data_IF_517108971864
#
_entry.id   IF_517108971864
#
_cell.length_a   1.000
_cell.length_b   1.000
_cell.length_c   1.000
_cell.angle_alpha   90.00
_cell.angle_beta   90.00
_cell.angle_gamma   90.00
#
_symmetry.space_group_name_H-M   'P 1'
#
loop_
_entity.id
_entity.type
_entity.pdbx_description
1 polymer ?
#
# COMPACT_ATOMS: atom_id res chain seq x y z
N UNK A 1 15.02 -4.27 0.49
CA UNK A 1 14.64 -3.16 1.21
C UNK A 1 13.17 -4.15 1.73
N UNK A 2 13.17 -3.50 3.06
CA UNK A 2 12.35 -4.22 3.62
C UNK A 2 10.87 -4.17 3.99
N UNK A 3 9.43 -4.51 4.10
CA UNK A 3 8.19 -3.46 3.54
C UNK A 3 8.75 -2.57 4.85
N UNK A 4 8.77 -2.66 5.69
CA UNK A 4 9.43 -0.92 6.75
C UNK A 4 9.64 -0.12 6.03
N UNK A 5 10.72 -0.36 5.39
CA UNK A 5 11.60 0.76 4.57
C UNK A 5 10.89 1.37 3.38
N UNK A 6 10.03 0.35 2.80
CA UNK A 6 9.24 0.91 1.66
C UNK A 6 7.94 1.67 2.46
N UNK A 7 7.25 1.36 3.56
CA UNK A 7 6.25 2.35 4.06
C UNK A 7 6.93 3.12 4.84
N UNK A 8 8.29 3.02 5.57
CA UNK A 8 8.51 4.74 5.99
C UNK A 8 9.25 5.72 4.82
N UNK A 9 9.10 5.49 3.70
CA UNK A 9 9.93 5.97 2.91
C UNK A 9 9.21 6.57 1.92
N UNK A 10 7.71 6.58 0.97
CA UNK A 10 7.22 6.98 0.12
C UNK A 10 6.47 7.49 0.03
N UNK A 11 5.50 7.36 1.20
CA UNK A 11 3.82 7.92 1.11
C UNK A 11 2.92 7.76 1.94
N UNK A 12 3.45 7.63 3.56
CA UNK A 12 2.68 8.10 4.53
C UNK A 12 2.04 9.52 4.73
N UNK A 13 3.10 10.51 4.20
CA UNK A 13 3.22 11.93 3.89
C UNK A 13 1.89 12.95 3.28
N UNK A 14 0.78 12.24 3.68
CA UNK A 14 -0.74 12.95 3.11
C UNK A 14 -1.17 13.18 4.47
N UNK A 15 -1.24 15.03 5.16
CA UNK A 15 -1.59 15.09 6.34
C UNK A 15 -3.39 15.18 6.28
N UNK A 16 -4.25 15.39 4.56
CA UNK A 16 -5.30 15.74 4.68
C UNK A 16 -5.99 14.94 4.11
N UNK A 17 -6.31 13.94 3.98
CA UNK A 17 -7.42 12.98 2.99
C UNK A 17 -7.64 11.93 3.89
N UNK A 18 -9.21 12.37 4.84
CA UNK A 18 -9.79 11.29 5.23
C UNK A 18 -9.71 9.85 4.29
N UNK A 19 -10.00 8.26 4.69
CA UNK A 19 -9.89 7.26 3.92
C UNK A 19 -8.95 7.04 3.12
N UNK A 20 -8.23 7.56 3.01
CA UNK A 20 -6.82 7.05 1.86
C UNK A 20 -6.98 5.90 1.16
N UNK A 21 -6.47 6.24 -0.28
CA UNK A 21 -6.38 4.55 -0.94
C UNK A 21 -5.07 4.90 -1.43
N UNK A 22 -4.21 3.46 -1.22
CA UNK A 22 -2.83 3.58 -1.56
C UNK A 22 -3.09 2.58 -2.83
N UNK A 23 -2.24 2.29 -3.51
CA UNK A 23 -1.63 1.47 -4.76
C UNK A 23 -0.33 1.47 -4.28
N UNK A 24 -0.02 -0.14 -4.08
CA UNK A 24 1.39 -1.07 -3.74
C UNK A 24 2.05 -1.65 -5.50
N UNK A 25 2.89 -1.04 -5.75
CA UNK A 25 3.53 -1.92 -6.55
C UNK A 25 4.34 -2.78 -6.37
N UNK A 26 4.38 -4.32 -6.68
CA UNK A 26 5.49 -5.18 -6.41
C UNK A 26 5.94 -5.95 -7.54
N UNK A 27 7.12 -6.33 -7.49
CA UNK A 27 7.16 -7.36 -8.62
C UNK A 27 7.92 -8.66 -7.91
N UNK A 28 7.56 -9.55 -8.63
CA UNK A 28 7.82 -11.03 -8.09
C UNK A 28 8.25 -11.62 -9.06
N UNK A 29 9.17 -12.82 -9.07
CA UNK A 29 9.80 -13.25 -10.41
C UNK A 29 9.47 -12.86 -12.01
N UNK A 30 10.11 -11.75 -11.87
CA UNK A 30 9.72 -11.17 -13.21
C UNK A 30 8.55 -10.81 -13.83
N UNK A 31 6.94 -10.91 -12.49
CA UNK A 31 6.20 -10.51 -12.66
C UNK A 31 6.02 -9.03 -12.27
N UNK A 32 5.40 -8.02 -12.98
CA UNK A 32 5.59 -6.58 -12.18
C UNK A 32 3.35 -6.82 -11.78
N UNK A 33 3.25 -6.66 -10.59
CA UNK A 33 2.10 -6.45 -9.81
C UNK A 33 1.60 -5.32 -9.45
N UNK A 34 0.12 -5.33 -8.90
CA UNK A 34 -0.38 -4.29 -8.55
C UNK A 34 -1.39 -4.48 -7.52
N UNK A 35 -1.49 -3.85 -6.14
CA UNK A 35 -2.67 -3.86 -5.56
C UNK A 35 -2.77 -2.68 -4.91
N UNK A 36 -4.45 -2.73 -4.69
CA UNK A 36 -5.63 -1.21 -4.10
C UNK A 36 -5.57 -1.36 -2.84
N UNK A 37 -5.08 -0.76 -1.94
CA UNK A 37 -5.20 -1.09 -0.12
C UNK A 37 -6.20 0.43 0.05
N UNK A 38 -7.67 0.54 0.44
CA UNK A 38 -8.19 1.49 1.49
C UNK A 38 -7.38 0.95 2.94
N UNK A 39 -7.55 2.50 3.50
CA UNK A 39 -7.43 2.76 4.60
C UNK A 39 -8.26 3.42 5.36
N UNK A 40 -8.53 2.78 6.51
CA UNK A 40 -9.46 3.76 7.35
C UNK A 40 -9.36 5.31 7.35
N UNK A 41 -8.09 5.12 8.29
CA UNK A 41 -7.46 6.34 8.56
C UNK A 41 -6.19 7.18 8.39
N UNK A 42 -5.51 7.84 8.15
CA UNK A 42 -4.22 8.49 7.80
C UNK A 42 -3.53 8.12 9.44
N UNK A 43 -3.89 7.92 10.14
CA UNK A 43 -3.02 7.44 11.72
C UNK A 43 -2.71 5.75 11.69
N UNK A 44 -3.27 5.12 10.90
CA UNK A 44 -3.75 3.73 10.72
C UNK A 44 -2.57 3.07 9.82
N UNK A 45 -3.00 3.85 8.59
CA UNK A 45 -2.82 3.77 7.34
C UNK A 45 -1.38 2.64 7.11
N UNK A 46 0.12 3.19 8.39
CA UNK A 46 0.77 2.21 8.06
C UNK A 46 0.47 0.84 8.37
N UNK A 47 -0.30 0.17 9.28
CA UNK A 47 -0.37 -0.40 10.40
C UNK A 47 -1.87 -1.74 9.62
N UNK A 48 -2.34 -0.91 8.80
CA UNK A 48 -3.45 -1.26 7.86
C UNK A 48 -2.84 -2.17 6.64
N UNK A 49 -2.14 -1.25 5.62
CA UNK A 49 -0.92 -1.01 4.44
C UNK A 49 -0.16 -2.43 5.04
N UNK A 50 0.09 -2.28 5.92
CA UNK A 50 1.27 -3.83 6.21
C UNK A 50 0.51 -5.01 6.55
N UNK A 51 -0.39 -4.88 7.14
CA UNK A 51 -1.72 -6.34 7.42
C UNK A 51 -2.31 -6.30 6.15
N UNK A 52 -2.54 -5.66 5.38
CA UNK A 52 -3.49 -6.06 3.76
C UNK A 52 -2.11 -6.45 2.62
N UNK A 53 -1.21 -6.00 3.31
CA UNK A 53 0.09 -6.32 2.16
C UNK A 53 0.37 -7.94 2.91
N UNK A 54 0.50 -7.74 3.33
CA UNK A 54 1.06 -9.35 4.52
C UNK A 54 0.23 -10.45 3.84
N UNK A 55 -1.07 -10.01 4.24
CA UNK A 55 -2.11 -11.27 3.83
C UNK A 55 -2.43 -11.06 2.55
N UNK A 56 -2.08 -10.33 1.18
CA UNK A 56 -1.86 -10.41 -0.01
C UNK A 56 -0.72 -11.52 -0.64
N UNK A 57 0.65 -11.15 0.17
CA UNK A 57 1.57 -11.83 -0.28
C UNK A 57 1.73 -12.96 0.65
N UNK A 58 1.09 -13.46 1.42
CA UNK A 58 0.62 -14.86 1.91
C UNK A 58 0.04 -15.37 1.00
N UNK A 59 -1.28 -15.00 0.14
CA UNK A 59 -2.43 -15.37 -0.75
C UNK A 59 -1.67 -16.05 -2.33
N UNK A 60 -0.99 -14.66 -2.20
CA UNK A 60 0.04 -14.90 -3.54
C UNK A 60 1.05 -15.75 -3.88
N UNK A 61 1.37 -15.71 -2.43
CA UNK A 61 2.66 -16.52 -2.11
C UNK A 61 4.20 -16.09 -3.29
N UNK A 62 3.81 -14.23 -2.62
CA UNK A 62 4.66 -13.25 -3.23
C UNK A 62 5.50 -12.96 -2.09
N UNK A 63 7.02 -12.70 -2.37
CA UNK A 63 8.00 -12.40 -1.36
C UNK A 63 7.65 -11.00 -1.04
N UNK A 64 7.57 -10.72 0.84
CA UNK A 64 7.23 -9.33 1.50
C UNK A 64 7.89 -8.31 0.99
N UNK A 65 9.37 -8.42 0.06
CA UNK A 65 9.91 -7.57 0.35
C UNK A 65 9.87 -7.17 -1.06
N UNK A 66 9.13 -7.28 -2.01
CA UNK A 66 9.12 -7.49 -3.55
C UNK A 66 8.52 -6.36 -3.82
N UNK A 67 8.00 -5.39 -2.85
CA UNK A 67 7.65 -3.99 -2.78
C UNK A 67 8.61 -2.99 -3.62
N UNK A 68 8.48 -2.41 -5.07
CA UNK A 68 8.88 -1.77 -5.34
C UNK A 68 8.11 -0.06 -5.15
N UNK A 69 7.15 0.03 -5.52
CA UNK A 69 6.45 1.47 -4.85
C UNK A 69 5.19 1.72 -4.22
N UNK A 70 4.86 2.53 -3.10
CA UNK A 70 3.69 2.73 -2.81
C UNK A 70 3.14 4.11 -2.88
N UNK A 71 2.21 4.63 -3.30
CA UNK A 71 1.79 5.56 -4.09
C UNK A 71 0.32 5.92 -3.35
N UNK A 72 -0.32 7.11 -2.58
CA UNK A 72 -1.47 7.43 -2.11
C UNK A 72 -2.00 8.00 -3.50
N UNK A 73 -3.10 7.45 -3.99
CA UNK A 73 -3.98 7.55 -5.01
C UNK A 73 -5.09 8.56 -5.28
N UNK A 74 -6.04 8.51 -4.13
CA UNK A 74 -7.01 8.80 -3.63
C UNK A 74 -7.58 8.90 -2.26
N UNK A 75 -8.59 9.38 -2.19
CA UNK A 75 -9.70 8.75 -1.27
C UNK A 75 -11.01 8.04 -1.53
N UNK A 76 -11.19 7.40 -0.59
CA UNK A 76 -12.48 6.47 -0.91
C UNK A 76 -13.79 7.64 -1.70
N UNK A 77 -13.79 8.82 -1.42
CA UNK A 77 -14.54 9.92 -1.43
C UNK A 77 -14.70 10.48 -2.80
N UNK A 78 -13.54 10.61 -3.32
CA UNK A 78 -13.15 10.88 -4.52
C UNK A 78 -13.31 10.78 -6.06
N UNK A 79 -13.41 9.13 -6.18
CA UNK A 79 -13.99 8.62 -6.87
C UNK A 79 -15.72 8.38 -7.20
N UNK A 80 -16.14 9.19 -6.54
CA UNK A 80 -17.57 9.30 -6.54
C UNK A 80 -18.01 10.80 -7.66
N UNK A 81 -16.95 11.14 -8.07
CA UNK A 81 -17.73 12.43 -9.18
C UNK A 81 -17.69 12.22 -10.26
#
# INVERSE_FOLDING_TARGET
MTVLEAFRNRALWVPERENPIYRVEYISDGHSGRVIISVEAPETAKEELQKQWEAFAQDKRVPEACIREIICIGNKYENYK
#
